data_IF_501433343881
#
_entry.id   IF_501433343881
#
_cell.length_a   1.000
_cell.length_b   1.000
_cell.length_c   1.000
_cell.angle_alpha   90.00
_cell.angle_beta   90.00
_cell.angle_gamma   90.00
#
_symmetry.space_group_name_H-M   'P 1'
#
loop_
_entity.id
_entity.type
_entity.pdbx_description
1 polymer ?
#
# COMPACT_ATOMS: atom_id res chain seq x y z
N UNK A 1 24.94 36.55 -12.44
CA UNK A 1 24.02 36.28 -10.76
C UNK A 1 22.82 35.29 -10.75
N UNK A 2 22.84 34.48 -10.13
CA UNK A 2 21.76 33.40 -9.87
C UNK A 2 20.72 33.75 -9.13
N UNK A 3 19.55 34.29 -9.62
CA UNK A 3 18.62 34.99 -8.71
C UNK A 3 18.41 33.53 -7.90
N UNK A 4 18.08 33.42 -6.65
CA UNK A 4 17.81 32.95 -5.70
C UNK A 4 16.34 32.47 -5.58
N UNK A 5 15.85 31.59 -5.53
CA UNK A 5 14.44 31.08 -5.76
C UNK A 5 13.85 32.01 -4.71
N UNK A 6 12.52 32.60 -4.00
CA UNK A 6 12.14 32.67 -3.28
C UNK A 6 11.60 31.81 -2.16
N UNK A 7 12.15 31.72 -0.77
CA UNK A 7 12.21 30.81 0.33
C UNK A 7 10.45 30.22 0.65
N UNK A 8 9.81 31.30 0.27
CA UNK A 8 7.73 31.13 -0.03
C UNK A 8 8.06 29.46 -1.04
N UNK A 9 9.03 29.31 -1.81
CA UNK A 9 8.63 28.21 -2.45
C UNK A 9 9.44 26.74 -1.69
N UNK A 10 10.39 26.87 -1.41
CA UNK A 10 10.67 25.25 -0.30
C UNK A 10 9.84 24.98 0.68
N UNK A 11 8.80 25.86 1.66
CA UNK A 11 8.08 25.46 2.42
C UNK A 11 6.38 24.85 1.95
N UNK A 12 6.47 24.22 1.07
CA UNK A 12 5.20 23.24 0.88
C UNK A 12 5.35 22.18 0.02
N UNK A 13 6.20 21.36 0.43
CA UNK A 13 6.08 20.00 0.17
C UNK A 13 5.54 19.59 2.11
N UNK A 14 4.61 20.07 2.31
CA UNK A 14 3.69 19.45 3.52
C UNK A 14 3.55 18.22 3.01
N UNK A 15 4.31 17.19 2.98
CA UNK A 15 3.73 15.69 3.18
C UNK A 15 1.98 16.05 4.24
N UNK A 16 1.02 16.50 3.44
CA UNK A 16 -0.14 16.24 4.14
C UNK A 16 0.35 15.05 5.17
N UNK A 17 -0.34 15.89 6.46
CA UNK A 17 -0.37 14.60 8.03
C UNK A 17 -1.45 14.28 7.05
N UNK A 18 -1.97 12.75 7.07
CA UNK A 18 -2.99 11.57 7.01
C UNK A 18 -3.33 11.81 8.53
N UNK A 19 -4.66 12.13 8.97
CA UNK A 19 -4.95 11.74 9.71
C UNK A 19 -5.14 10.00 10.01
N UNK A 20 -4.60 9.68 11.64
CA UNK A 20 -4.86 8.09 11.94
C UNK A 20 -6.14 7.51 11.40
N UNK A 21 -7.46 7.89 11.04
CA UNK A 21 -8.68 7.37 10.74
C UNK A 21 -8.00 7.25 9.01
N UNK A 22 -7.86 8.29 8.57
CA UNK A 22 -7.79 8.06 7.10
C UNK A 22 -6.60 7.17 6.52
N UNK A 23 -5.80 7.14 7.55
CA UNK A 23 -4.90 5.79 7.06
C UNK A 23 -5.55 4.58 7.23
N UNK A 24 -6.57 4.14 8.62
CA UNK A 24 -7.27 2.92 8.49
C UNK A 24 -8.37 2.71 7.67
N UNK A 25 -9.23 3.82 7.26
CA UNK A 25 -9.64 3.69 5.99
C UNK A 25 -9.39 2.98 4.75
N UNK A 26 -7.89 3.55 4.58
CA UNK A 26 -7.19 3.33 3.05
C UNK A 26 -6.80 1.78 3.76
N UNK A 27 -6.18 1.26 4.40
CA UNK A 27 -5.37 0.36 4.46
C UNK A 27 -6.12 -1.24 5.19
N UNK A 28 -7.64 -1.00 5.68
CA UNK A 28 -7.65 -1.94 6.39
C UNK A 28 -9.00 -2.79 5.77
N UNK A 29 -8.50 -3.92 5.46
CA UNK A 29 -9.42 -4.99 4.15
C UNK A 29 -10.32 -5.55 5.49
N UNK A 30 -11.25 -5.34 5.16
CA UNK A 30 -12.53 -5.76 5.82
C UNK A 30 -13.18 -6.99 5.72
N UNK A 31 -12.75 -8.21 6.05
CA UNK A 31 -13.32 -9.43 5.50
C UNK A 31 -14.50 -10.14 6.40
N UNK A 32 -15.65 -10.89 5.24
CA UNK A 32 -16.24 -12.21 7.26
C UNK A 32 -15.23 -12.68 7.27
N UNK A 33 -15.69 -13.83 8.40
CA UNK A 33 -15.37 -14.86 9.39
C UNK A 33 -14.75 -15.95 8.42
N UNK A 34 -15.59 -16.22 7.32
CA UNK A 34 -15.91 -17.43 6.63
C UNK A 34 -14.28 -17.42 5.62
N UNK A 35 -14.35 -15.79 5.26
CA UNK A 35 -13.27 -15.83 4.30
C UNK A 35 -11.90 -15.75 4.68
N UNK A 36 -11.97 -14.70 5.94
CA UNK A 36 -10.45 -14.91 6.83
C UNK A 36 -10.14 -16.11 7.13
N UNK A 37 -11.33 -17.74 7.56
CA UNK A 37 -10.34 -18.89 8.05
C UNK A 37 -10.06 -19.68 6.52
N UNK A 38 -10.45 -19.11 5.23
CA UNK A 38 -10.03 -19.41 3.96
C UNK A 38 -8.20 -18.79 3.95
N UNK A 39 -8.84 -17.66 4.09
CA UNK A 39 -6.98 -17.00 3.96
C UNK A 39 -6.11 -17.62 5.10
N UNK A 40 -6.11 -17.86 6.42
CA UNK A 40 -5.50 -18.66 7.36
C UNK A 40 -5.30 -19.57 6.93
N UNK A 41 -5.95 -20.95 6.32
CA UNK A 41 -5.47 -22.02 5.83
C UNK A 41 -4.52 -22.19 4.27
N UNK A 42 -4.90 -21.09 3.24
CA UNK A 42 -3.42 -20.34 2.21
C UNK A 42 -2.26 -19.68 3.22
N UNK A 43 -2.37 -19.12 3.81
CA UNK A 43 -1.39 -18.50 4.68
C UNK A 43 -0.14 -19.71 4.95
N UNK A 44 -0.65 -20.55 5.22
CA UNK A 44 0.21 -21.93 5.84
C UNK A 44 0.52 -23.30 4.64
N UNK A 45 0.28 -22.86 3.31
CA UNK A 45 0.36 -22.90 2.14
C UNK A 45 1.24 -23.18 1.75
N UNK A 46 1.94 -24.29 1.00
CA UNK A 46 2.97 -23.62 0.10
C UNK A 46 2.46 -22.98 -1.06
N UNK A 47 3.16 -21.67 -1.78
CA UNK A 47 2.42 -20.93 -3.06
C UNK A 47 2.02 -21.79 -4.10
N UNK A 48 0.96 -21.77 -4.82
CA UNK A 48 0.88 -22.39 -6.04
C UNK A 48 0.71 -21.27 -7.38
N UNK A 49 1.64 -20.89 -7.93
CA UNK A 49 1.35 -19.86 -8.85
C UNK A 49 0.99 -20.28 -10.20
N UNK A 50 -0.15 -19.77 -10.77
CA UNK A 50 -0.79 -20.32 -11.95
C UNK A 50 0.23 -19.68 -12.77
N UNK A 51 -0.14 -20.76 -14.46
CA UNK A 51 0.56 -20.73 -15.48
C UNK A 51 0.90 -19.36 -16.18
N UNK A 52 0.40 -18.44 -16.23
CA UNK A 52 0.55 -17.08 -16.08
C UNK A 52 1.10 -16.17 -15.21
N UNK A 53 1.10 -16.39 -14.04
CA UNK A 53 2.02 -15.52 -13.36
C UNK A 53 3.62 -16.39 -13.06
N UNK A 54 3.72 -17.89 -14.00
CA UNK A 54 5.20 -17.79 -13.84
C UNK A 54 6.25 -17.58 -15.21
N UNK A 55 4.83 -17.58 -15.78
CA UNK A 55 5.22 -16.90 -17.44
C UNK A 55 5.96 -15.25 -17.22
N UNK A 56 5.18 -14.64 -16.20
CA UNK A 56 5.63 -13.25 -16.30
C UNK A 56 6.53 -13.38 -15.14
N UNK A 57 7.19 -13.89 -14.27
CA UNK A 57 8.28 -13.77 -12.89
C UNK A 57 9.70 -14.61 -13.79
N UNK A 58 9.31 -14.84 -14.97
CA UNK A 58 10.54 -16.00 -15.42
C UNK A 58 11.21 -14.66 -16.72
#
# INVERSE_FOLDING_TARGET
MKAKLPDKARKSLSVARIEPREVIERTLITVTPAAYAQFDVQLDAPPKPNERLRKTMN
#
